data_IF_723646631898
#
_entry.id   IF_723646631898
#
_cell.length_a   1.000
_cell.length_b   1.000
_cell.length_c   1.000
_cell.angle_alpha   90.00
_cell.angle_beta   90.00
_cell.angle_gamma   90.00
#
_symmetry.space_group_name_H-M   'P 1'
#
loop_
_entity.id
_entity.type
_entity.pdbx_description
1 polymer ?
#
# COMPACT_ATOMS: atom_id res chain seq x y z
N UNK A 1 1.93 -11.01 3.47
CA UNK A 1 2.73 -10.52 3.89
C UNK A 1 2.09 -8.89 4.43
N UNK A 2 2.59 -7.51 5.31
CA UNK A 2 2.27 -6.56 4.98
C UNK A 2 3.46 -5.73 4.54
N UNK A 3 2.85 -4.86 4.12
CA UNK A 3 4.08 -3.60 3.46
C UNK A 3 3.83 -2.55 4.54
N UNK A 4 5.19 -2.36 5.14
CA UNK A 4 5.45 -2.04 6.22
C UNK A 4 5.57 0.08 5.85
N UNK A 5 5.91 -0.07 5.03
CA UNK A 5 5.64 1.49 3.95
C UNK A 5 4.28 1.89 3.90
N UNK A 6 3.38 1.18 4.11
CA UNK A 6 1.86 1.71 4.05
C UNK A 6 1.62 2.19 5.58
N UNK A 7 1.89 2.31 6.48
CA UNK A 7 1.85 2.71 8.06
C UNK A 7 2.98 1.50 8.86
N UNK A 8 3.87 2.10 8.95
CA UNK A 8 4.88 2.03 10.05
C UNK A 8 4.63 2.00 11.25
N UNK A 9 3.09 2.36 11.65
CA UNK A 9 2.85 2.74 13.48
C UNK A 9 2.77 0.98 14.29
N UNK A 10 3.82 0.90 15.40
CA UNK A 10 4.19 -0.03 16.04
C UNK A 10 2.95 -1.19 16.43
N UNK A 11 1.80 0.06 16.62
CA UNK A 11 1.02 -0.33 17.24
C UNK A 11 -0.13 -1.56 16.19
N UNK A 12 -0.03 -0.76 15.37
CA UNK A 12 -1.41 -1.41 13.82
C UNK A 12 0.00 -3.19 13.76
N UNK A 13 1.43 -3.01 13.79
CA UNK A 13 2.24 -4.12 13.19
C UNK A 13 1.73 -4.89 14.43
N UNK A 14 1.37 -4.90 15.74
CA UNK A 14 1.16 -5.91 16.54
C UNK A 14 -0.37 -6.35 16.27
N UNK A 15 -1.44 -5.52 16.16
CA UNK A 15 -2.61 -5.66 15.65
C UNK A 15 -2.50 -6.85 14.78
N UNK A 16 -1.60 -6.38 13.48
CA UNK A 16 -1.74 -6.90 12.38
C UNK A 16 -0.86 -8.59 12.54
N UNK A 17 0.09 -8.92 13.32
CA UNK A 17 0.70 -9.69 14.14
C UNK A 17 -0.30 -11.21 15.10
N UNK A 18 -1.27 -10.27 15.60
CA UNK A 18 -2.13 -11.05 16.38
C UNK A 18 -3.27 -11.39 15.61
N UNK A 19 -3.52 -10.61 14.51
CA UNK A 19 -4.81 -11.13 13.45
C UNK A 19 -4.14 -11.98 12.42
N UNK A 20 -2.71 -12.25 12.95
CA UNK A 20 -1.94 -13.83 11.92
C UNK A 20 -1.26 -13.39 10.62
N UNK A 21 -0.87 -11.98 10.58
CA UNK A 21 0.29 -11.73 10.06
C UNK A 21 1.50 -11.99 10.24
N UNK A 22 2.04 -13.39 9.70
CA UNK A 22 3.71 -13.27 10.33
C UNK A 22 4.69 -12.82 9.50
N UNK A 23 4.45 -11.99 8.40
CA UNK A 23 5.47 -11.58 7.70
C UNK A 23 5.75 -10.38 6.61
N UNK A 24 6.43 -9.23 6.64
CA UNK A 24 6.49 -7.96 6.76
C UNK A 24 7.46 -7.48 5.72
N UNK A 25 6.80 -6.83 4.05
CA UNK A 25 7.45 -6.45 3.91
C UNK A 25 8.13 -5.22 4.06
N UNK A 26 9.30 -5.00 3.85
CA UNK A 26 10.43 -3.85 4.36
C UNK A 26 11.11 -3.51 3.16
N UNK A 27 11.16 -1.63 3.46
CA UNK A 27 11.88 -1.51 2.26
C UNK A 27 13.60 -0.80 2.67
N UNK A 28 13.30 -0.38 3.88
CA UNK A 28 14.95 0.30 4.20
C UNK A 28 15.31 -0.84 5.48
N UNK A 29 16.50 -0.07 6.11
CA UNK A 29 16.82 -0.94 7.37
C UNK A 29 16.77 0.32 8.42
N UNK A 30 15.99 0.68 8.58
CA UNK A 30 14.85 1.74 9.19
C UNK A 30 14.09 0.73 9.93
N UNK A 31 13.22 0.45 8.58
CA UNK A 31 12.26 -0.51 8.50
C UNK A 31 12.56 -1.61 9.68
N UNK A 32 13.30 -2.57 8.50
CA UNK A 32 13.91 -3.73 9.53
C UNK A 32 13.92 -3.61 10.93
N UNK A 33 14.77 -2.20 11.18
CA UNK A 33 15.02 -2.82 12.78
C UNK A 33 13.41 -2.05 14.08
N UNK A 34 12.66 -1.32 13.27
CA UNK A 34 11.50 -1.22 13.57
C UNK A 34 10.94 -2.28 13.53
N UNK A 35 10.92 -3.28 12.86
CA UNK A 35 9.92 -4.32 13.02
C UNK A 35 10.32 -5.86 14.12
N UNK A 36 12.03 -5.50 13.96
CA UNK A 36 12.50 -6.43 13.86
C UNK A 36 12.47 -5.90 15.83
N UNK A 37 11.90 -4.95 16.16
CA UNK A 37 12.37 -4.77 17.30
C UNK A 37 11.20 -4.90 17.92
N UNK A 38 9.75 -4.49 17.57
CA UNK A 38 8.51 -4.56 17.62
C UNK A 38 7.97 -5.74 17.52
N UNK A 39 7.86 -6.47 16.91
CA UNK A 39 8.35 -8.18 16.47
C UNK A 39 9.25 -9.14 16.72
N UNK A 40 9.28 -9.28 17.43
CA UNK A 40 10.57 -9.99 16.97
C UNK A 40 10.93 -11.50 16.20
N UNK A 41 9.73 -12.05 16.64
CA UNK A 41 9.52 -13.32 15.92
C UNK A 41 8.98 -13.31 14.45
N UNK A 42 8.87 -12.08 13.85
CA UNK A 42 8.30 -12.42 12.54
C UNK A 42 9.09 -12.31 11.51
N UNK A 43 9.20 -12.64 10.28
CA UNK A 43 9.53 -13.25 9.16
C UNK A 43 9.41 -11.74 8.23
N UNK A 44 10.65 -11.00 7.77
CA UNK A 44 11.17 -9.86 7.74
C UNK A 44 11.45 -10.13 5.85
N UNK A 45 10.87 -9.38 5.09
CA UNK A 45 11.21 -9.52 3.44
C UNK A 45 12.27 -8.00 3.27
N UNK A 46 13.64 -8.19 2.93
CA UNK A 46 13.95 -6.28 1.94
C UNK A 46 13.45 -6.38 0.99
N UNK A 47 12.31 -6.52 0.30
CA UNK A 47 11.81 -6.18 -1.30
C UNK A 47 12.14 -4.53 -1.82
N UNK A 48 12.89 -3.75 -1.32
CA UNK A 48 13.19 -2.85 -1.87
C UNK A 48 14.61 -2.86 -2.70
N UNK A 49 14.40 -2.91 -4.48
CA UNK A 49 14.89 -4.21 -5.26
C UNK A 49 16.31 -3.21 -5.17
N UNK A 50 16.52 -2.04 -4.65
CA UNK A 50 18.02 -1.12 -4.71
C UNK A 50 18.74 -0.57 -3.71
N UNK A 51 19.45 -1.53 -2.94
CA UNK A 51 19.66 -1.40 -1.20
C UNK A 51 21.00 -0.94 -1.07
N UNK A 52 21.56 -0.18 0.04
CA UNK A 52 22.77 0.29 0.43
C UNK A 52 23.58 -1.27 0.75
N UNK A 53 24.57 -1.37 0.19
CA UNK A 53 25.33 -2.79 0.72
C UNK A 53 25.51 -2.79 2.43
N UNK A 54 25.73 -1.71 2.82
CA UNK A 54 25.66 -1.80 4.80
C UNK A 54 24.33 -2.32 5.16
N UNK A 55 23.28 -1.91 4.51
CA UNK A 55 21.97 -2.06 4.80
C UNK A 55 21.83 -3.72 4.64
N UNK A 56 22.05 -4.21 3.43
CA UNK A 56 21.76 -5.85 3.11
C UNK A 56 22.72 -6.89 4.17
N UNK A 57 23.94 -6.34 4.56
CA UNK A 57 24.79 -6.87 5.45
C UNK A 57 23.94 -6.96 6.62
N UNK A 58 23.69 -5.44 7.03
CA UNK A 58 23.09 -5.44 8.55
C UNK A 58 21.63 -6.04 8.76
N UNK A 59 20.96 -6.32 7.58
CA UNK A 59 19.25 -7.17 7.49
C UNK A 59 19.48 -8.43 7.69
N UNK A 60 21.01 -8.86 6.69
CA UNK A 60 21.31 -10.53 7.17
C UNK A 60 21.88 -10.38 8.04
N UNK A 61 22.60 -10.44 9.03
CA UNK A 61 23.58 -10.62 10.01
C UNK A 61 23.36 -10.28 11.44
N UNK A 62 22.38 -9.56 11.38
CA UNK A 62 21.98 -8.72 12.64
C UNK A 62 20.57 -8.76 12.71
N UNK A 63 19.95 -9.20 11.75
CA UNK A 63 18.36 -9.13 12.11
C UNK A 63 17.90 -10.72 11.23
N UNK A 64 18.02 -11.48 10.86
CA UNK A 64 18.24 -12.88 9.99
C UNK A 64 17.49 -12.54 8.84
N UNK A 65 17.32 -11.81 8.43
CA UNK A 65 16.62 -11.75 7.06
C UNK A 65 17.57 -12.14 6.21
N UNK A 66 16.40 -13.38 5.28
CA UNK A 66 16.72 -14.29 4.80
C UNK A 66 16.33 -14.09 3.20
N UNK A 67 15.31 -13.46 2.80
CA UNK A 67 14.35 -12.89 1.59
C UNK A 67 14.58 -11.19 1.17
N UNK A 68 15.53 -11.35 -0.05
CA UNK A 68 15.65 -9.67 -0.76
C UNK A 68 14.84 -9.75 -2.33
N UNK A 69 14.75 -8.36 -2.43
CA UNK A 69 14.37 -8.66 -3.76
C UNK A 69 15.33 -7.75 -4.65
N UNK A 70 15.59 -7.98 -5.78
CA UNK A 70 16.37 -7.87 -7.00
C UNK A 70 15.38 -7.59 -7.86
N UNK A 71 16.55 -6.42 -8.98
CA UNK A 71 16.04 -6.20 -10.48
C UNK A 71 17.32 -5.96 -11.50
N UNK A 72 18.52 -6.81 -11.07
CA UNK A 72 19.49 -5.80 -11.75
C UNK A 72 20.48 -7.22 -11.38
N UNK A 73 21.94 -7.35 -12.41
CA UNK A 73 22.56 -8.49 -12.18
C UNK A 73 23.74 -7.61 -10.50
N UNK A 74 23.33 -6.86 -10.99
CA UNK A 74 24.98 -5.10 -9.86
C UNK A 74 23.80 -5.48 -8.29
N UNK A 75 22.69 -5.27 -8.36
CA UNK A 75 22.18 -5.47 -7.25
C UNK A 75 22.28 -7.09 -6.38
N UNK A 76 22.18 -8.30 -7.61
CA UNK A 76 22.50 -9.83 -7.44
C UNK A 76 23.80 -9.44 -6.71
N UNK A 77 24.96 -9.29 -7.27
CA UNK A 77 26.49 -9.39 -6.79
C UNK A 77 26.27 -8.30 -5.38
N UNK A 78 25.98 -7.14 -5.48
CA UNK A 78 25.96 -6.84 -4.20
C UNK A 78 25.35 -7.53 -2.78
N UNK A 79 24.65 -8.56 -3.26
CA UNK A 79 23.65 -8.89 -2.00
C UNK A 79 24.19 -10.03 -1.71
N UNK A 80 24.97 -10.95 -2.60
CA UNK A 80 26.25 -11.73 -2.36
C UNK A 80 27.30 -11.36 -2.16
N UNK A 81 27.68 -10.38 -2.27
CA UNK A 81 28.82 -9.40 -1.56
C UNK A 81 28.55 -9.46 0.13
N UNK A 82 27.84 -8.50 0.46
CA UNK A 82 26.95 -8.63 1.85
C UNK A 82 26.57 -9.47 2.57
N UNK A 83 26.37 -10.55 2.23
CA UNK A 83 25.87 -11.76 2.69
C UNK A 83 27.46 -12.29 2.63
N UNK A 84 28.42 -12.14 2.20
CA UNK A 84 29.68 -13.36 1.76
C UNK A 84 29.20 -14.45 1.29
N UNK A 85 28.33 -14.45 0.27
CA UNK A 85 28.25 -15.74 -0.32
C UNK A 85 27.15 -16.71 -0.21
N UNK A 86 26.76 -16.20 0.99
CA UNK A 86 25.48 -16.89 2.05
C UNK A 86 24.46 -17.88 0.90
N UNK A 87 24.02 -19.30 0.82
CA UNK A 87 22.92 -19.64 -0.08
C UNK A 87 21.87 -19.72 0.47
N UNK A 88 21.74 -19.54 1.95
CA UNK A 88 20.59 -19.75 2.63
C UNK A 88 19.52 -18.42 2.40
N UNK A 89 19.41 -17.55 1.17
CA UNK A 89 18.63 -16.60 0.75
C UNK A 89 17.19 -17.41 -0.05
N UNK A 90 16.53 -15.93 -0.22
CA UNK A 90 15.35 -16.74 -0.83
C UNK A 90 15.56 -15.18 -1.83
N UNK A 91 15.75 -14.83 -2.98
CA UNK A 91 15.65 -14.33 -4.20
C UNK A 91 14.62 -13.86 -4.82
N UNK A 92 13.95 -12.49 -4.86
CA UNK A 92 13.23 -12.55 -5.66
C UNK A 92 12.87 -11.63 -6.75
N UNK A 93 13.07 -12.35 -7.75
CA UNK A 93 13.57 -11.30 -8.97
C UNK A 93 12.36 -10.43 -9.89
N UNK A 94 12.68 -8.76 -9.02
CA UNK A 94 11.04 -7.99 -10.04
C UNK A 94 11.09 -7.90 -11.40
N UNK A 95 9.62 -7.96 -11.94
CA UNK A 95 9.82 -7.83 -13.09
C UNK A 95 8.84 -6.59 -13.43
N UNK A 96 9.21 -5.75 -13.90
CA UNK A 96 8.72 -4.45 -14.55
C UNK A 96 6.72 -5.06 -15.50
N UNK A 97 6.11 -4.75 -14.77
CA UNK A 97 4.62 -4.58 -15.57
C UNK A 97 4.25 -3.21 -15.77
N UNK A 98 3.17 -3.41 -16.55
CA UNK A 98 1.78 -2.37 -16.64
C UNK A 98 1.37 -1.59 -15.47
N UNK A 99 0.89 -0.63 -15.00
CA UNK A 99 0.35 -0.30 -14.20
C UNK A 99 -1.24 0.26 -14.77
N UNK A 100 -1.41 0.25 -15.73
CA UNK A 100 -2.59 1.20 -16.75
C UNK A 100 -3.99 0.97 -15.90
N UNK A 101 -4.02 0.10 -14.90
CA UNK A 101 -5.35 -0.25 -13.95
C UNK A 101 -5.38 0.39 -12.93
N UNK A 102 -3.62 1.23 -12.19
CA UNK A 102 -3.69 1.28 -11.25
C UNK A 102 -3.75 3.36 -11.32
N UNK A 103 -4.23 3.96 -10.50
CA UNK A 103 -4.61 5.02 -9.84
C UNK A 103 -3.08 5.60 -9.66
N UNK A 104 -1.78 5.22 -8.87
CA UNK A 104 -0.65 5.38 -8.84
C UNK A 104 0.54 4.03 -9.52
N UNK A 105 1.38 4.56 -10.33
CA UNK A 105 2.04 3.98 -11.35
C UNK A 105 3.16 4.08 -10.33
N UNK A 106 3.84 3.09 -10.41
CA UNK A 106 5.44 2.30 -9.90
C UNK A 106 6.48 1.88 -11.13
N UNK A 107 5.64 1.76 -12.23
CA UNK A 107 6.34 1.10 -13.37
C UNK A 107 7.74 1.99 -13.91
N UNK A 108 7.73 2.69 -13.55
CA UNK A 108 8.68 3.66 -13.85
C UNK A 108 9.89 3.30 -13.83
N UNK A 109 10.31 3.10 -12.28
CA UNK A 109 11.48 3.36 -11.74
C UNK A 109 11.81 2.02 -11.48
N UNK A 110 11.26 0.86 -11.32
CA UNK A 110 11.66 -0.65 -10.83
C UNK A 110 11.23 -1.42 -11.97
N UNK A 111 11.76 -2.60 -11.49
CA UNK A 111 11.74 -4.04 -12.35
C UNK A 111 12.52 -3.97 -13.59
N UNK A 112 12.74 -5.37 -13.55
CA UNK A 112 13.90 -5.83 -15.19
C UNK A 112 12.81 -5.70 -16.07
N UNK A 113 13.45 -5.01 -17.74
CA UNK A 113 12.61 -5.03 -18.66
C UNK A 113 12.35 -6.02 -19.26
N UNK A 114 11.43 -6.08 -20.18
CA UNK A 114 10.90 -7.43 -21.16
C UNK A 114 12.02 -7.92 -22.06
N UNK A 115 12.50 -9.16 -21.99
CA UNK A 115 14.19 -9.56 -22.59
C UNK A 115 15.45 -9.54 -21.68
N UNK A 116 15.05 -9.23 -20.36
CA UNK A 116 16.27 -8.94 -19.60
C UNK A 116 16.22 -9.50 -18.32
N UNK A 117 15.18 -10.54 -18.19
CA UNK A 117 14.96 -11.24 -16.93
C UNK A 117 15.43 -12.67 -16.89
N UNK A 118 15.95 -12.77 -17.98
CA UNK A 118 16.50 -14.15 -18.70
C UNK A 118 17.85 -14.54 -17.89
N UNK A 119 18.55 -13.49 -17.79
CA UNK A 119 20.39 -13.77 -17.86
C UNK A 119 19.80 -13.18 -16.08
N UNK A 120 19.43 -12.41 -15.38
CA UNK A 120 19.36 -12.38 -13.88
C UNK A 120 18.05 -13.68 -13.21
N UNK A 121 17.53 -14.52 -13.68
CA UNK A 121 16.88 -15.16 -13.65
C UNK A 121 17.58 -16.46 -13.21
N UNK A 122 18.57 -16.98 -14.26
CA UNK A 122 19.49 -17.95 -14.29
C UNK A 122 20.46 -17.52 -13.35
N UNK A 123 20.95 -16.90 -13.12
CA UNK A 123 22.43 -16.03 -11.96
C UNK A 123 21.55 -16.17 -10.61
N UNK A 124 20.47 -15.65 -10.17
CA UNK A 124 19.93 -15.76 -9.05
C UNK A 124 19.61 -16.91 -8.92
N UNK A 125 19.13 -18.12 -9.44
CA UNK A 125 18.90 -19.35 -8.93
C UNK A 125 20.60 -20.19 -8.34
N UNK A 126 20.96 -19.77 -9.30
CA UNK A 126 22.64 -20.59 -9.04
C UNK A 126 23.33 -20.22 -7.84
N UNK A 127 22.84 -18.99 -6.85
CA UNK A 127 23.32 -18.54 -5.71
C UNK A 127 22.85 -18.81 -4.94
N UNK A 128 21.43 -19.12 -5.06
CA UNK A 128 20.37 -19.16 -3.96
C UNK A 128 19.50 -20.45 -3.90
N UNK A 129 18.77 -20.75 -1.87
CA UNK A 129 18.56 -21.53 -1.91
C UNK A 129 16.82 -21.71 -3.02
N UNK A 130 16.28 -20.44 -2.94
CA UNK A 130 15.37 -20.49 -3.21
C UNK A 130 14.96 -19.27 -4.46
N UNK A 131 14.26 -19.16 -5.09
CA UNK A 131 14.37 -17.88 -6.69
C UNK A 131 12.60 -17.95 -6.30
N UNK A 132 12.54 -16.55 -6.07
CA UNK A 132 10.85 -15.63 -6.52
C UNK A 132 10.85 -15.01 -7.42
N UNK A 133 10.04 -15.16 -8.16
CA UNK A 133 9.57 -13.61 -9.25
C UNK A 133 8.60 -13.27 -8.14
N UNK A 134 8.98 -11.44 -8.55
CA UNK A 134 8.08 -10.88 -7.84
C UNK A 134 7.49 -9.66 -9.13
N UNK A 135 6.42 -8.81 -8.75
CA UNK A 135 5.83 -7.81 -9.46
C UNK A 135 5.20 -6.60 -8.42
N UNK A 136 4.86 -5.62 -9.15
CA UNK A 136 4.13 -4.88 -8.48
C UNK A 136 3.08 -3.97 -9.76
N UNK A 137 2.30 -3.93 -9.30
CA UNK A 137 0.84 -3.97 -10.52
C UNK A 137 0.69 -1.99 -10.20
N UNK A 138 0.92 -1.25 -9.43
CA UNK A 138 0.82 0.07 -9.12
C UNK A 138 -0.06 0.00 -7.95
N UNK A 139 -0.25 1.27 -7.02
CA UNK A 139 -0.93 1.28 -6.30
C UNK A 139 -2.51 1.71 -6.63
N UNK A 140 -3.58 1.35 -5.17
CA UNK A 140 -5.17 1.29 -6.09
C UNK A 140 -5.34 0.92 -7.61
N UNK A 141 -5.05 -0.22 -7.57
CA UNK A 141 -5.48 -1.33 -8.84
C UNK A 141 -6.69 -1.66 -8.75
N UNK A 142 -7.79 -0.77 -9.46
CA UNK A 142 -9.22 -1.01 -9.76
C UNK A 142 -9.87 -1.82 -10.48
N UNK A 143 -9.17 -2.60 -10.66
CA UNK A 143 -9.07 -3.69 -11.56
C UNK A 143 -8.28 -5.08 -11.35
N UNK A 144 -9.04 -6.34 -11.06
CA UNK A 144 -8.59 -7.65 -10.85
C UNK A 144 -7.30 -8.29 -12.21
N UNK A 145 -8.02 -8.02 -13.44
CA UNK A 145 -7.41 -7.57 -15.09
C UNK A 145 -5.64 -7.52 -14.77
N UNK A 146 -4.81 -6.55 -13.96
CA UNK A 146 -3.91 -5.62 -14.00
C UNK A 146 -3.45 -6.77 -13.11
N UNK A 147 -3.53 -7.99 -12.23
CA UNK A 147 -2.81 -8.91 -11.88
C UNK A 147 -2.83 -10.27 -13.01
N UNK A 148 -3.89 -10.79 -13.67
CA UNK A 148 -3.76 -11.53 -14.63
C UNK A 148 -2.56 -10.86 -15.69
N UNK A 149 -2.92 -9.66 -16.52
CA UNK A 149 -2.00 -9.30 -17.36
C UNK A 149 -0.65 -9.31 -16.71
N UNK A 150 0.10 -9.50 -15.40
CA UNK A 150 1.24 -9.11 -14.91
C UNK A 150 2.12 -10.57 -14.69
N UNK A 151 0.49 -11.66 -14.39
CA UNK A 151 1.20 -12.98 -14.21
C UNK A 151 1.30 -13.58 -15.92
N UNK A 152 0.60 -13.08 -16.87
CA UNK A 152 1.18 -13.70 -18.11
C UNK A 152 2.49 -13.70 -18.58
N UNK A 153 3.27 -11.82 -17.88
CA UNK A 153 4.71 -11.63 -17.90
C UNK A 153 5.50 -12.52 -17.46
N UNK A 154 5.20 -13.06 -16.07
CA UNK A 154 5.92 -14.05 -15.24
C UNK A 154 5.92 -15.24 -15.97
N UNK A 155 4.79 -16.24 -16.30
CA UNK A 155 4.62 -17.20 -17.48
C UNK A 155 5.88 -17.00 -18.41
N UNK A 156 5.67 -15.70 -19.13
CA UNK A 156 6.44 -15.54 -20.76
C UNK A 156 8.32 -15.38 -20.12
N UNK A 157 8.55 -14.98 -18.69
CA UNK A 157 9.86 -14.87 -18.31
C UNK A 157 10.29 -16.01 -17.87
N UNK A 158 9.44 -16.89 -17.06
CA UNK A 158 9.94 -18.57 -16.19
C UNK A 158 9.91 -19.53 -17.70
N UNK A 159 9.17 -19.40 -18.87
CA UNK A 159 9.18 -20.16 -20.36
C UNK A 159 10.61 -19.53 -20.92
N UNK A 160 11.00 -18.32 -20.84
CA UNK A 160 12.20 -18.31 -21.86
C UNK A 160 13.70 -18.05 -20.45
N UNK A 161 13.26 -18.16 -19.36
CA UNK A 161 15.09 -18.78 -18.27
C UNK A 161 14.71 -19.70 -18.47
N UNK A 162 13.62 -20.79 -18.34
CA UNK A 162 13.85 -22.23 -18.21
C UNK A 162 14.05 -22.47 -16.53
N UNK A 163 14.08 -21.87 -15.95
CA UNK A 163 14.50 -21.99 -14.33
C UNK A 163 13.06 -22.75 -13.28
N UNK A 164 13.39 -23.15 -12.54
CA UNK A 164 12.70 -23.75 -11.58
C UNK A 164 12.05 -22.28 -10.46
N UNK A 165 10.94 -21.78 -10.03
CA UNK A 165 10.75 -20.73 -9.32
C UNK A 165 9.55 -21.22 -8.34
N UNK A 166 10.31 -21.23 -7.38
CA UNK A 166 9.55 -21.37 -5.74
C UNK A 166 8.62 -20.35 -5.28
N UNK A 167 8.92 -19.62 -5.44
CA UNK A 167 7.60 -18.32 -5.00
C UNK A 167 7.27 -17.76 -5.91
N UNK A 168 6.11 -17.18 -6.27
CA UNK A 168 5.34 -16.37 -7.02
C UNK A 168 4.99 -14.64 -6.17
N UNK A 169 5.47 -13.48 -6.41
CA UNK A 169 4.84 -12.66 -5.24
C UNK A 169 4.32 -11.60 -6.49
N UNK A 170 2.85 -11.69 -5.72
CA UNK A 170 2.26 -10.92 -6.91
C UNK A 170 2.10 -9.43 -6.56
N UNK A 171 2.98 -8.93 -4.98
CA UNK A 171 3.22 -7.94 -4.73
C UNK A 171 1.79 -7.02 -3.73
N UNK A 172 1.44 -5.77 -4.19
CA UNK A 172 0.83 -5.01 -3.44
C UNK A 172 -0.22 -4.52 -4.25
N UNK A 173 -1.33 -3.36 -4.17
CA UNK A 173 -1.83 -2.74 -5.29
C UNK A 173 -3.58 -3.03 -4.78
N UNK A 174 -3.68 -3.92 -4.12
CA UNK A 174 -5.16 -4.35 -3.38
C UNK A 174 -5.50 -2.83 -3.04
N UNK A 175 -6.70 -2.51 -3.38
CA UNK A 175 -7.07 -1.40 -3.44
C UNK A 175 -8.24 -1.06 -2.05
N UNK A 176 -8.46 -0.28 -1.45
CA UNK A 176 -9.61 0.39 -0.60
C UNK A 176 -10.84 1.32 -1.28
N UNK A 177 -11.88 1.32 -0.54
CA UNK A 177 -12.65 2.12 -1.02
C UNK A 177 -12.66 3.46 -0.63
N UNK A 178 -12.70 4.55 -1.55
CA UNK A 178 -12.83 6.14 -1.30
C UNK A 178 -14.14 6.74 -2.44
N UNK A 179 -14.61 7.92 -1.38
CA UNK A 179 -15.41 8.97 -2.78
C UNK A 179 -14.58 8.64 -3.70
N UNK A 180 -15.58 8.41 -4.87
CA UNK A 180 -15.20 7.97 -6.58
C UNK A 180 -14.65 7.06 -6.52
N UNK A 181 -14.16 5.79 -5.82
CA UNK A 181 -12.98 5.08 -5.85
C UNK A 181 -13.75 3.84 -5.27
N UNK A 182 -14.80 2.78 -5.98
CA UNK A 182 -15.07 1.68 -5.27
C UNK A 182 -14.69 0.97 -6.41
N UNK A 183 -13.54 0.03 -5.86
CA UNK A 183 -13.36 -1.22 -6.63
C UNK A 183 -14.10 -2.70 -6.30
N UNK A 184 -13.67 -3.43 -7.04
CA UNK A 184 -14.48 -4.95 -6.93
C UNK A 184 -14.28 -5.38 -6.05
N UNK A 185 -14.74 -6.63 -4.95
CA UNK A 185 -14.58 -7.25 -3.65
C UNK A 185 -13.25 -7.66 -3.84
N UNK A 186 -12.68 -7.88 -3.14
CA UNK A 186 -10.97 -8.68 -2.94
C UNK A 186 -11.46 -10.15 -3.39
N UNK A 187 -12.18 -10.82 -3.06
CA UNK A 187 -12.74 -12.08 -3.28
C UNK A 187 -12.11 -12.10 -5.33
N UNK A 188 -12.80 -11.58 -5.86
CA UNK A 188 -12.36 -11.54 -7.44
C UNK A 188 -10.87 -11.17 -7.89
N UNK A 189 -10.78 -10.43 -6.88
CA UNK A 189 -8.70 -9.98 -7.16
C UNK A 189 -7.82 -11.86 -6.56
N UNK A 190 -8.51 -12.21 -5.45
CA UNK A 190 -8.05 -13.52 -4.79
C UNK A 190 -8.05 -14.70 -6.37
N UNK A 191 -9.54 -14.74 -6.80
CA UNK A 191 -9.73 -15.66 -7.43
C UNK A 191 -9.09 -15.39 -8.79
N UNK A 192 -8.75 -14.30 -9.47
CA UNK A 192 -8.32 -14.58 -10.95
C UNK A 192 -6.54 -14.50 -10.27
N UNK A 193 -6.08 -13.98 -9.35
CA UNK A 193 -4.65 -14.19 -9.13
C UNK A 193 -4.73 -15.86 -9.17
N UNK A 194 -5.32 -16.60 -8.42
CA UNK A 194 -5.18 -17.51 -7.77
C UNK A 194 -4.93 -19.02 -9.15
N UNK A 195 -6.19 -18.40 -9.86
CA UNK A 195 -6.52 -19.13 -11.42
C UNK A 195 -5.06 -19.03 -12.46
N UNK A 196 -4.90 -17.22 -12.02
CA UNK A 196 -3.03 -17.22 -12.99
C UNK A 196 -1.99 -18.26 -12.75
N UNK A 197 -1.82 -18.25 -11.22
CA UNK A 197 -0.90 -18.78 -10.85
C UNK A 197 -0.84 -20.27 -11.09
N UNK A 198 -2.19 -20.83 -10.83
CA UNK A 198 -2.64 -22.62 -10.91
C UNK A 198 -2.56 -22.65 -12.54
N UNK A 199 -2.13 -21.94 -13.00
CA UNK A 199 -1.77 -21.90 -14.73
C UNK A 199 -0.10 -21.58 -15.30
N UNK A 200 0.74 -21.14 -14.13
CA UNK A 200 1.90 -20.96 -14.09
C UNK A 200 2.68 -22.26 -14.15
N UNK A 201 4.09 -22.23 -15.21
CA UNK A 201 4.74 -23.52 -15.32
C UNK A 201 5.76 -23.57 -13.99
N UNK A 202 5.12 -23.76 -13.02
CA UNK A 202 5.96 -23.71 -11.82
C UNK A 202 5.67 -25.18 -11.35
N UNK A 203 6.39 -25.33 -9.95
CA UNK A 203 6.17 -26.97 -9.29
C UNK A 203 4.76 -26.25 -8.34
N UNK A 204 4.46 -27.81 -8.04
CA UNK A 204 2.61 -27.70 -7.09
C UNK A 204 3.53 -27.43 -5.53
N UNK A 205 4.62 -27.59 -5.04
CA UNK A 205 5.31 -26.93 -4.17
C UNK A 205 5.83 -25.76 -3.53
N UNK A 206 5.58 -24.76 -5.15
CA UNK A 206 5.43 -22.76 -4.95
C UNK A 206 4.42 -22.54 -4.30
N UNK A 207 5.56 -21.26 -3.45
CA UNK A 207 4.21 -20.59 -2.89
C UNK A 207 3.89 -19.49 -3.77
N UNK A 208 2.53 -18.91 -3.23
CA UNK A 208 2.15 -17.98 -3.64
C UNK A 208 1.67 -16.77 -2.39
N UNK A 209 2.78 -15.44 -3.03
CA UNK A 209 2.45 -14.63 -1.91
C UNK A 209 2.35 -12.99 -2.32
N UNK A 210 1.69 -12.42 -1.22
CA UNK A 210 1.60 -11.05 -1.64
C UNK A 210 1.67 -10.14 -0.76
N UNK A 211 1.89 -8.63 -0.96
CA UNK A 211 2.09 -7.58 -0.27
C UNK A 211 1.10 -6.09 -0.01
N UNK A 212 0.41 -6.44 0.62
CA UNK A 212 -0.99 -5.58 0.95
C UNK A 212 -0.55 -5.05 1.74
N UNK A 213 -0.35 -3.59 0.96
CA UNK A 213 -0.26 -2.66 2.59
C UNK A 213 -1.47 -1.44 2.94
N UNK A 214 -2.07 -0.97 1.43
CA UNK A 214 -3.38 0.03 1.36
C UNK A 214 -4.62 -0.65 2.07
N UNK A 215 -5.07 -2.11 1.38
CA UNK A 215 -5.99 -2.80 2.04
C UNK A 215 -5.85 -3.05 3.59
N UNK A 216 -5.27 -3.36 4.08
CA UNK A 216 -4.88 -4.00 5.27
C UNK A 216 -5.25 -2.75 6.36
N UNK A 217 -4.66 -1.01 6.12
CA UNK A 217 -4.24 -0.66 6.87
C UNK A 217 -5.17 1.12 6.14
N UNK A 218 -5.75 1.29 5.50
CA UNK A 218 -6.79 2.08 4.49
C UNK A 218 -8.00 2.59 5.80
N UNK A 219 -8.37 1.60 6.48
CA UNK A 219 -9.42 1.33 7.32
C UNK A 219 -9.09 1.83 9.10
N UNK A 220 -7.64 2.17 9.22
CA UNK A 220 -7.15 1.63 10.28
C UNK A 220 -7.60 3.22 11.33
N UNK A 221 -7.09 3.99 10.92
CA UNK A 221 -7.16 5.25 11.27
C UNK A 221 -8.02 6.73 10.85
N UNK A 222 -8.48 7.72 11.25
CA UNK A 222 -8.66 9.22 10.67
C UNK A 222 -7.83 9.90 11.40
N UNK A 223 -7.87 11.11 11.09
CA UNK A 223 -7.67 12.31 11.59
C UNK A 223 -8.80 13.02 11.92
N UNK A 224 -8.52 13.63 13.23
CA UNK A 224 -9.34 15.27 13.60
C UNK A 224 -8.67 16.74 13.21
N UNK A 225 -9.24 17.34 12.42
CA UNK A 225 -8.61 18.58 12.71
C UNK A 225 -9.73 19.67 12.79
N UNK A 226 -9.54 20.92 13.00
CA UNK A 226 -10.16 22.20 13.76
C UNK A 226 -10.31 23.04 12.50
N UNK A 227 -10.98 23.88 11.84
CA UNK A 227 -11.25 24.38 11.40
C UNK A 227 -10.52 25.91 12.06
N UNK A 228 -10.15 26.59 11.19
CA UNK A 228 -9.24 27.82 12.11
C UNK A 228 -10.07 29.06 11.42
N UNK A 229 -9.98 28.84 10.50
CA UNK A 229 -10.95 29.73 9.03
C UNK A 229 -11.81 29.21 8.17
N UNK A 230 -12.54 30.02 7.85
CA UNK A 230 -13.67 29.87 7.10
C UNK A 230 -13.91 31.10 5.73
N UNK A 231 -13.17 30.69 4.17
CA UNK A 231 -13.55 31.97 3.63
C UNK A 231 -14.20 31.28 2.41
N UNK A 232 -16.00 31.45 2.28
CA UNK A 232 -16.67 31.36 1.55
C UNK A 232 -16.71 29.45 1.72
N UNK A 233 -16.11 28.46 0.39
CA UNK A 233 -16.46 27.30 0.22
C UNK A 233 -14.85 26.69 0.69
N UNK A 234 -13.43 27.66 1.49
CA UNK A 234 -12.10 27.56 1.67
C UNK A 234 -12.12 27.05 3.10
N UNK A 235 -11.96 25.82 3.53
CA UNK A 235 -11.48 25.83 5.03
C UNK A 235 -10.11 25.60 5.28
N UNK A 236 -9.71 26.81 6.31
CA UNK A 236 -8.34 26.22 6.54
C UNK A 236 -8.72 25.69 7.86
N UNK A 237 -7.37 24.66 8.03
CA UNK A 237 -7.55 23.60 8.92
C UNK A 237 -6.10 23.43 9.89
N UNK A 238 -5.95 22.62 10.44
CA UNK A 238 -4.50 22.78 11.38
C UNK A 238 -3.54 21.59 10.97
N UNK A 239 -4.08 20.92 9.87
CA UNK A 239 -3.49 19.70 9.25
C UNK A 239 -3.27 20.03 7.40
N UNK A 240 -2.12 19.32 6.69
CA UNK A 240 -2.61 19.62 5.23
C UNK A 240 -1.57 19.18 4.52
N UNK A 241 -0.64 19.08 3.64
CA UNK A 241 -0.46 18.20 2.53
C UNK A 241 1.15 18.48 3.12
N UNK A 242 1.61 18.67 3.85
CA UNK A 242 2.53 17.88 4.43
C UNK A 242 2.62 17.77 5.87
N UNK A 243 1.06 17.60 6.58
CA UNK A 243 1.06 16.67 7.60
C UNK A 243 0.08 15.01 7.13
N UNK A 244 -0.61 14.57 7.23
CA UNK A 244 -1.70 13.48 6.67
C UNK A 244 -2.17 13.69 5.26
N UNK A 245 -2.12 14.70 5.09
CA UNK A 245 -3.27 14.45 3.76
C UNK A 245 -2.01 15.15 2.49
N UNK A 246 -0.94 14.81 2.41
CA UNK A 246 -0.49 14.78 0.82
C UNK A 246 -1.19 13.89 -0.41
N UNK A 247 -1.73 12.90 0.13
CA UNK A 247 -2.56 12.74 -1.19
C UNK A 247 -3.69 13.58 -1.40
N UNK A 248 -4.46 14.13 -0.75
CA UNK A 248 -5.75 15.15 -0.80
C UNK A 248 -4.86 16.17 -2.09
N UNK A 249 -3.64 17.09 -1.47
CA UNK A 249 -3.20 17.87 -2.59
C UNK A 249 -2.35 17.62 -3.30
N UNK A 250 -1.52 16.77 -3.23
CA UNK A 250 -0.96 16.20 -4.70
C UNK A 250 -1.61 15.40 -5.67
N UNK A 251 -2.28 14.44 -5.28
CA UNK A 251 -2.81 13.67 -6.09
C UNK A 251 -4.58 13.87 -6.11
N UNK A 252 -5.01 14.33 -5.34
CA UNK A 252 -6.00 14.98 -5.46
C UNK A 252 -7.29 13.90 -4.96
N UNK A 253 -6.31 13.29 -4.24
CA UNK A 253 -7.45 11.67 -3.37
C UNK A 253 -8.35 12.63 -2.67
N UNK A 254 -9.24 12.29 -2.84
CA UNK A 254 -10.74 12.60 -1.77
C UNK A 254 -10.98 11.47 -0.39
N UNK A 255 -10.70 11.70 0.52
CA UNK A 255 -11.21 11.40 1.85
C UNK A 255 -12.80 11.47 2.44
N UNK A 256 -13.45 10.50 3.37
CA UNK A 256 -14.40 10.77 3.41
C UNK A 256 -13.97 11.67 4.82
N UNK A 257 -15.53 12.89 4.96
CA UNK A 257 -15.10 13.67 5.84
C UNK A 257 -16.75 13.65 7.01
N UNK A 258 -16.70 14.38 8.05
CA UNK A 258 -17.55 14.13 8.94
C UNK A 258 -17.53 15.44 9.76
N UNK A 259 -18.34 16.35 10.19
CA UNK A 259 -18.67 17.20 10.85
C UNK A 259 -18.24 17.01 12.59
N UNK A 260 -17.56 17.14 13.55
CA UNK A 260 -17.87 16.74 15.01
C UNK A 260 -18.53 17.67 15.60
N UNK A 261 -19.90 17.76 15.51
CA UNK A 261 -20.44 19.65 16.28
C UNK A 261 -21.23 19.01 17.49
N UNK A 262 -21.58 18.98 18.34
CA UNK A 262 -22.68 18.91 19.33
C UNK A 262 -23.51 20.09 19.99
N UNK A 263 -24.62 20.80 19.13
CA UNK A 263 -25.45 19.77 18.64
C UNK A 263 -25.24 19.32 16.92
N UNK A 264 -25.77 18.08 16.22
CA UNK A 264 -25.08 17.99 14.92
C UNK A 264 -26.00 19.12 13.87
N UNK A 265 -25.81 19.13 13.16
CA UNK A 265 -25.56 20.24 12.02
C UNK A 265 -27.14 19.70 11.76
N UNK A 266 -28.22 20.79 10.92
CA UNK A 266 -29.24 20.47 10.38
C UNK A 266 -28.70 20.85 8.89
N UNK A 267 -27.34 22.01 8.73
CA UNK A 267 -27.83 22.31 7.51
C UNK A 267 -27.66 21.22 5.97
N UNK A 268 -27.44 21.88 5.13
CA UNK A 268 -27.54 20.76 3.78
C UNK A 268 -26.34 20.75 3.78
N UNK A 269 -25.38 19.51 3.50
CA UNK A 269 -24.05 19.81 2.49
C UNK A 269 -23.49 20.48 1.41
N UNK A 270 -22.43 21.21 1.18
CA UNK A 270 -22.21 21.60 0.52
C UNK A 270 -20.52 20.98 0.04
N UNK A 271 -19.90 21.70 -1.21
CA UNK A 271 -18.52 21.48 -1.73
C UNK A 271 -17.45 22.34 -0.70
N UNK A 272 -16.59 21.67 0.02
CA UNK A 272 -15.41 22.71 0.15
C UNK A 272 -14.13 22.28 -0.14
N UNK A 273 -13.31 22.88 -0.40
CA UNK A 273 -11.98 22.64 -0.53
C UNK A 273 -10.97 22.91 0.81
N UNK A 274 -9.63 22.78 1.29
CA UNK A 274 -9.49 23.04 2.35
C UNK A 274 -7.57 23.57 1.97
N UNK A 275 -7.72 24.38 2.81
CA UNK A 275 -5.90 24.44 2.81
C UNK A 275 -5.48 24.17 4.11
N UNK A 276 -4.29 23.74 4.46
CA UNK A 276 -3.38 23.59 5.70
C UNK A 276 -2.68 24.84 6.39
N UNK A 277 -1.91 24.00 7.41
CA UNK A 277 -1.72 25.69 8.04
C UNK A 277 -0.49 26.36 7.73
N UNK A 278 0.69 26.14 6.50
CA UNK A 278 1.48 25.63 6.16
C UNK A 278 1.79 27.49 5.39
N UNK A 279 2.77 27.50 5.00
CA UNK A 279 3.20 28.89 4.75
C UNK A 279 3.04 28.78 2.89
N UNK A 280 2.52 27.74 2.34
CA UNK A 280 3.26 27.19 0.86
C UNK A 280 2.10 26.76 0.62
N UNK A 281 1.66 27.80 -1.28
CA UNK A 281 0.44 27.64 -1.90
C UNK A 281 -0.02 26.23 -2.23
N UNK A 282 1.31 25.52 -2.44
CA UNK A 282 0.98 23.82 -2.26
C UNK A 282 0.32 23.23 -1.32
N UNK A 283 0.02 23.65 -0.59
CA UNK A 283 -0.84 23.04 1.30
C UNK A 283 -2.30 23.10 0.70
N UNK A 284 -2.64 23.12 -0.42
CA UNK A 284 -4.00 22.97 -0.82
C UNK A 284 -4.87 21.94 -1.20
N UNK A 285 -5.97 21.08 -0.82
CA UNK A 285 -6.50 19.94 -1.46
C UNK A 285 -7.90 20.60 -1.79
N UNK A 286 -8.17 20.15 -3.26
CA UNK A 286 -9.01 20.62 -3.95
C UNK A 286 -10.44 20.28 -3.73
N UNK A 287 -10.50 19.24 -2.98
CA UNK A 287 -12.05 18.39 -2.86
C UNK A 287 -12.66 18.15 -4.04
N UNK A 288 -13.81 17.99 -4.13
CA UNK A 288 -14.77 18.17 -2.89
C UNK A 288 -14.65 17.78 -1.45
N UNK A 289 -15.05 17.96 -0.63
CA UNK A 289 -15.20 17.47 1.04
C UNK A 289 -16.92 18.06 1.16
N UNK A 290 -17.43 17.48 1.18
CA UNK A 290 -19.01 17.38 1.45
C UNK A 290 -19.16 17.38 3.35
N UNK A 291 -19.73 18.54 3.78
CA UNK A 291 -19.62 19.10 4.65
C UNK A 291 -20.71 19.66 5.08
N UNK A 292 -21.36 20.05 5.83
CA UNK A 292 -22.71 20.95 6.13
C UNK A 292 -22.25 22.34 5.68
N UNK A 293 -23.40 23.07 5.30
CA UNK A 293 -22.70 24.59 4.83
C UNK A 293 -22.78 25.27 5.95
N UNK A 294 -23.17 25.17 7.24
CA UNK A 294 -22.71 25.90 8.63
C UNK A 294 -21.65 25.84 8.91
N UNK A 295 -20.54 25.13 8.67
CA UNK A 295 -19.34 24.70 8.90
C UNK A 295 -18.73 26.06 8.94
N UNK A 296 -18.13 26.39 10.95
CA UNK A 296 -17.15 27.75 10.68
C UNK A 296 -15.74 27.62 11.77
N UNK A 297 -15.21 28.20 11.60
CA UNK A 297 -13.93 28.47 12.78
C UNK A 297 -14.54 28.10 14.37
N UNK A 298 -13.57 27.28 14.38
CA UNK A 298 -13.35 26.01 15.67
C UNK A 298 -14.31 25.17 15.63
N UNK A 299 -14.89 24.86 14.71
CA UNK A 299 -15.50 23.25 14.35
C UNK A 299 -14.51 22.03 14.59
N UNK A 300 -14.70 21.05 14.43
CA UNK A 300 -13.81 19.98 14.20
C UNK A 300 -14.53 19.06 13.33
N UNK A 301 -13.39 18.80 12.13
CA UNK A 301 -13.85 17.63 11.21
C UNK A 301 -13.37 16.38 11.40
N UNK A 302 -13.48 15.13 10.98
CA UNK A 302 -12.63 14.22 10.95
C UNK A 302 -13.03 13.80 10.00
N UNK A 303 -11.54 12.89 9.03
CA UNK A 303 -10.93 12.91 7.66
C UNK A 303 -11.32 11.31 8.13
N UNK A 304 -11.33 10.65 6.78
CA UNK A 304 -11.62 8.94 7.66
C UNK A 304 -10.35 8.84 6.18
N UNK A 305 -9.99 7.19 6.51
CA UNK A 305 -9.83 6.61 5.84
C UNK A 305 -8.29 6.84 5.47
N UNK A 306 -7.49 7.26 6.59
CA UNK A 306 -5.89 7.90 6.42
C UNK A 306 -5.15 7.08 6.88
N UNK A 307 -5.50 5.76 7.47
CA UNK A 307 -4.37 4.61 8.05
C UNK A 307 -3.57 4.42 7.23
N UNK A 308 -3.71 4.65 5.67
CA UNK A 308 -2.61 4.02 4.49
C UNK A 308 -2.07 5.53 4.25
N UNK A 309 -0.54 5.59 4.55
CA UNK A 309 0.45 6.65 3.74
C UNK A 309 0.00 7.98 4.20
N UNK A 310 -0.92 8.29 5.27
CA UNK A 310 -1.43 9.80 5.61
C UNK A 310 0.16 10.18 6.99
N UNK A 311 -0.12 8.39 7.86
CA UNK A 311 0.86 8.94 9.06
C UNK A 311 2.11 9.16 8.26
N UNK A 312 1.87 8.11 7.59
CA UNK A 312 3.89 7.37 7.28
C UNK A 312 4.35 8.50 5.70
N UNK A 313 3.74 9.38 5.18
CA UNK A 313 4.22 10.91 4.37
C UNK A 313 4.31 11.95 5.74
N UNK A 314 3.74 12.29 6.79
CA UNK A 314 3.75 13.12 7.62
C UNK A 314 5.32 13.71 7.67
N UNK A 315 5.15 15.06 7.59
CA UNK A 315 6.64 15.96 8.00
C UNK A 315 6.16 16.79 9.14
N UNK A 316 7.51 17.31 9.60
CA UNK A 316 7.61 18.33 10.72
C UNK A 316 7.51 19.43 9.74
N UNK A 317 7.17 20.01 8.80
CA UNK A 317 7.43 21.50 8.04
C UNK A 317 6.58 22.24 8.72
N UNK A 318 7.53 23.89 8.97
CA UNK A 318 7.37 24.87 9.58
C UNK A 318 6.62 24.69 11.28
N UNK A 319 7.03 22.73 11.81
CA UNK A 319 7.05 22.92 13.15
C UNK A 319 5.41 22.85 13.16
N UNK A 320 4.64 21.76 12.04
CA UNK A 320 3.38 21.91 12.56
C UNK A 320 3.12 20.46 12.87
N UNK A 321 1.68 20.11 13.70
CA UNK A 321 2.17 18.54 14.29
C UNK A 321 1.01 18.42 15.16
N UNK A 322 0.47 17.08 15.43
CA UNK A 322 -0.08 16.85 16.63
C UNK A 322 0.23 15.15 16.92
N UNK A 323 1.14 14.71 17.97
CA UNK A 323 1.37 13.27 18.41
C UNK A 323 0.24 12.67 19.33
N UNK A 324 -0.64 13.24 19.44
CA UNK A 324 -2.00 12.76 19.99
C UNK A 324 -2.66 11.76 19.14
N UNK A 325 -2.82 10.54 19.90
CA UNK A 325 -3.37 9.65 19.01
C UNK A 325 -4.73 9.11 20.14
N UNK A 326 -5.63 8.97 19.83
CA UNK A 326 -6.76 8.00 20.11
C UNK A 326 -7.26 6.94 19.93
N UNK A 327 -7.06 5.77 21.06
CA UNK A 327 -7.59 4.32 20.33
C UNK A 327 -9.46 4.47 20.24
N UNK A 328 -10.09 4.68 19.18
CA UNK A 328 -11.36 4.29 19.46
C UNK A 328 -12.12 3.22 18.82
N UNK A 329 -13.28 2.53 18.77
CA UNK A 329 -13.64 1.20 18.55
C UNK A 329 -15.04 1.54 17.89
N UNK A 330 -15.46 2.36 17.19
CA UNK A 330 -16.16 2.69 16.34
C UNK A 330 -15.66 1.69 14.46
N UNK A 331 -16.85 1.59 13.60
CA UNK A 331 -16.55 1.32 12.23
C UNK A 331 -16.15 2.28 11.57
N UNK A 332 -15.20 2.41 10.17
CA UNK A 332 -14.40 3.09 10.00
C UNK A 332 -15.80 3.75 9.09
N UNK A 333 -15.72 5.00 8.04
CA UNK A 333 -16.40 5.70 7.79
C UNK A 333 -16.84 4.84 6.32
N UNK A 334 -15.82 4.20 5.47
CA UNK A 334 -16.05 3.48 4.69
C UNK A 334 -15.35 1.96 4.79
N UNK A 335 -15.71 1.22 4.44
CA UNK A 335 -14.90 -0.47 4.31
C UNK A 335 -15.20 -1.48 3.21
N UNK A 336 -14.36 -1.94 2.93
CA UNK A 336 -14.71 -3.03 2.13
C UNK A 336 -14.82 -4.05 2.49
N UNK A 337 -15.09 -4.41 3.59
CA UNK A 337 -15.01 -5.80 4.19
C UNK A 337 -16.13 -6.22 4.94
N UNK A 338 -16.80 -4.93 5.64
CA UNK A 338 -17.88 -5.25 5.42
C UNK A 338 -18.95 -5.21 4.73
N UNK A 339 -20.38 -6.23 4.74
CA UNK A 339 -21.53 -6.34 3.58
C UNK A 339 -22.02 -4.96 3.29
N UNK A 340 -22.32 -4.28 2.42
CA UNK A 340 -23.44 -3.33 2.33
C UNK A 340 -24.59 -4.61 2.24
N UNK A 341 -25.21 -3.98 3.21
CA UNK A 341 -27.11 -4.92 3.01
C UNK A 341 -27.50 -4.63 1.99
N UNK A 342 -26.96 -3.37 1.44
CA UNK A 342 -27.49 -2.28 0.50
C UNK A 342 -27.75 -2.77 -1.09
N UNK A 343 -26.83 -3.90 -1.35
CA UNK A 343 -26.57 -4.37 -2.80
C UNK A 343 -27.65 -5.50 -3.18
N UNK A 344 -28.31 -6.44 -2.07
CA UNK A 344 -29.58 -7.33 -2.34
C UNK A 344 -31.10 -6.37 -2.66
N UNK A 345 -31.23 -5.42 -2.89
CA UNK A 345 -32.53 -4.70 -3.11
C UNK A 345 -32.11 -4.58 -4.70
N UNK A 346 -32.07 -4.50 -5.73
CA UNK A 346 -32.76 -4.44 -6.87
C UNK A 346 -33.35 -5.25 -7.86
N UNK A 347 -35.01 -5.11 -7.47
CA UNK A 347 -35.64 -5.52 -8.46
C UNK A 347 -35.63 -5.31 -10.02
N UNK A 348 -35.06 -6.67 -10.53
CA UNK A 348 -34.87 -6.28 -12.13
C UNK A 348 -36.71 -6.67 -12.36
N UNK A 349 -37.22 -5.13 -12.80
CA UNK A 349 -37.75 -5.06 -13.81
C UNK A 349 -37.71 -5.13 -14.61
N UNK A 350 -37.86 -6.23 -15.31
CA UNK A 350 -38.18 -6.67 -16.73
C UNK A 350 -39.63 -6.88 -16.67
N UNK A 351 -40.77 -5.74 -16.90
CA UNK A 351 -41.60 -6.16 -17.75
C UNK A 351 -41.39 -6.70 -19.42
N UNK A 352 -41.83 -7.97 -19.07
CA UNK A 352 -42.14 -8.58 -20.77
C UNK A 352 -43.37 -7.73 -21.23
N UNK A 353 -43.25 -7.04 -22.13
CA UNK A 353 -44.52 -6.50 -22.73
C UNK A 353 -44.62 -7.54 -23.79
#
# INVERSE_FOLDING_TARGET
MYAVKANPSPDLLQILWESGITHYDVASIAEVRLVATTLPDATLCFMHPVKAEEAIAEAYFDHGVRVFSLDSLEELEKIVAATNGATDLTLCVRLRVSSDHSKLSLASKFGVGPGESKELLIAARQVADALGICFHVGSQAMSPEAYANAMERVRAAIVDAGVTVDVIDVGGGFPSSYPGMEPPPLERYFATIHRAFESLPVSYSSELWCEPGRALCAEYSSIVVRVERRRGSELYINDGAYGALFDAAHIGWRFPVELLREPDSNAKDMEFSFYGPTCDDMDHMAGPFLLPADIRAGDYIEIGMLGAYGSAMRTAFNGFGSDRTVIVGDEPMVSLYVADDTEQARPSNVVKL
#
